data_IF_345605782932
#
_entry.id   IF_345605782932
#
_cell.length_a   1.000
_cell.length_b   1.000
_cell.length_c   1.000
_cell.angle_alpha   90.00
_cell.angle_beta   90.00
_cell.angle_gamma   90.00
#
_symmetry.space_group_name_H-M   'P 1'
#
loop_
_entity.id
_entity.type
_entity.pdbx_description
1 polymer ?
#
# COMPACT_ATOMS: atom_id res chain seq x y z
N UNK A 1 -24.40 18.27 -1.31
CA UNK A 1 -22.78 18.43 -2.27
C UNK A 1 -24.28 18.56 -3.89
N UNK A 2 -23.53 18.41 -5.18
CA UNK A 2 -24.15 18.70 -6.23
C UNK A 2 -22.80 18.27 -7.18
N UNK A 3 -22.93 17.62 -8.26
CA UNK A 3 -22.34 17.06 -9.26
C UNK A 3 -22.49 15.88 -9.14
N UNK A 4 -23.29 14.70 -8.41
CA UNK A 4 -23.09 13.62 -8.68
C UNK A 4 -23.93 13.05 -9.59
N UNK A 5 -23.60 12.13 -10.37
CA UNK A 5 -23.97 11.03 -11.71
C UNK A 5 -25.32 10.80 -11.49
N UNK A 6 -25.90 10.71 -12.32
CA UNK A 6 -26.74 9.51 -12.55
C UNK A 6 -26.35 8.42 -11.72
N UNK A 7 -27.39 7.47 -10.97
CA UNK A 7 -27.03 6.16 -9.82
C UNK A 7 -26.09 6.12 -8.81
N UNK A 8 -25.47 7.76 -8.36
CA UNK A 8 -24.98 7.87 -7.07
C UNK A 8 -25.97 9.15 -5.79
N UNK A 9 -26.00 8.61 -5.27
CA UNK A 9 -26.44 9.45 -3.87
C UNK A 9 -25.87 9.62 -3.05
N UNK A 10 -25.86 10.67 -2.73
CA UNK A 10 -25.07 11.22 -1.63
C UNK A 10 -25.43 11.46 -0.55
N UNK A 11 -25.45 11.37 0.81
CA UNK A 11 -26.12 11.59 2.12
C UNK A 11 -25.16 12.24 3.25
N UNK A 12 -25.83 13.23 4.18
CA UNK A 12 -24.88 13.41 5.09
C UNK A 12 -25.79 13.22 6.13
N UNK A 13 -24.74 12.56 7.44
CA UNK A 13 -25.26 12.71 8.91
C UNK A 13 -25.73 13.70 9.80
N UNK A 14 -25.62 14.55 8.52
CA UNK A 14 -26.42 15.97 9.30
C UNK A 14 -26.27 17.18 8.16
N UNK A 15 -27.39 17.91 7.58
CA UNK A 15 -27.06 18.70 6.49
C UNK A 15 -27.04 20.07 7.17
N UNK A 16 -27.50 20.30 8.47
CA UNK A 16 -27.61 21.63 9.00
C UNK A 16 -27.64 21.40 10.95
N UNK A 17 -26.31 22.34 10.97
CA UNK A 17 -26.37 21.87 12.54
C UNK A 17 -25.47 23.76 12.92
N UNK A 18 -25.24 23.65 14.80
CA UNK A 18 -25.02 25.44 15.01
C UNK A 18 -23.01 24.74 15.20
N UNK A 19 -22.81 25.91 14.65
CA UNK A 19 -21.40 25.71 14.61
C UNK A 19 -20.95 25.62 16.12
N UNK A 20 -18.94 24.91 16.54
CA UNK A 20 -18.63 24.06 15.61
C UNK A 20 -19.51 22.45 15.50
N UNK A 21 -19.67 22.10 14.37
CA UNK A 21 -20.10 20.83 14.23
C UNK A 21 -19.42 19.82 12.85
N UNK A 22 -19.44 18.88 13.02
CA UNK A 22 -19.17 18.21 12.31
C UNK A 22 -19.98 17.27 11.53
N UNK A 23 -20.12 16.86 10.03
CA UNK A 23 -20.75 15.94 9.48
C UNK A 23 -20.23 14.66 8.21
N UNK A 24 -20.58 13.31 8.39
CA UNK A 24 -20.16 12.40 7.74
C UNK A 24 -20.65 12.62 6.64
N UNK A 25 -20.02 12.31 5.60
CA UNK A 25 -20.58 12.13 4.10
C UNK A 25 -20.83 10.53 4.11
N UNK A 26 -21.81 10.10 3.35
CA UNK A 26 -21.88 8.58 2.59
C UNK A 26 -22.14 8.67 1.05
N UNK A 27 -21.44 8.32 0.38
CA UNK A 27 -22.26 7.68 -0.81
C UNK A 27 -23.01 6.33 -1.47
N UNK A 28 -23.68 5.89 -2.08
CA UNK A 28 -24.19 5.12 -2.57
C UNK A 28 -24.25 5.19 -3.82
N UNK A 29 -23.76 4.11 -4.45
CA UNK A 29 -22.93 3.86 -5.93
C UNK A 29 -24.29 2.50 -6.41
N UNK A 30 -25.30 2.74 -7.40
CA UNK A 30 -26.13 1.39 -7.63
C UNK A 30 -25.63 0.94 -9.27
N UNK A 31 -25.53 0.43 -9.49
CA UNK A 31 -25.58 -0.09 -11.05
C UNK A 31 -25.77 0.43 -12.13
N UNK A 32 -26.98 1.47 -11.98
CA UNK A 32 -26.82 2.58 -12.89
C UNK A 32 -26.08 4.21 -12.88
N UNK A 33 -24.69 3.58 -12.30
CA UNK A 33 -23.82 4.95 -12.04
C UNK A 33 -23.14 4.92 -14.00
N UNK A 34 -22.75 5.60 -13.92
CA UNK A 34 -21.60 5.97 -15.39
C UNK A 34 -20.40 5.58 -14.99
N UNK A 35 -19.73 4.65 -16.09
CA UNK A 35 -18.36 4.68 -15.71
C UNK A 35 -17.74 5.54 -16.01
N UNK A 36 -16.60 5.85 -15.24
CA UNK A 36 -15.98 7.12 -15.45
C UNK A 36 -15.25 8.15 -14.18
N UNK A 37 -14.64 9.22 -14.50
CA UNK A 37 -14.31 10.19 -13.45
C UNK A 37 -15.54 11.49 -13.51
N UNK A 38 -16.31 11.21 -12.15
CA UNK A 38 -17.30 12.64 -12.23
C UNK A 38 -16.63 13.38 -10.77
N UNK A 39 -17.04 14.45 -10.67
CA UNK A 39 -16.41 15.52 -9.96
C UNK A 39 -18.02 15.89 -9.18
N UNK A 40 -17.92 15.74 -7.66
CA UNK A 40 -18.97 15.96 -6.71
C UNK A 40 -18.56 17.55 -5.99
N UNK A 41 -19.31 18.38 -5.84
CA UNK A 41 -18.82 19.37 -5.19
C UNK A 41 -19.53 19.85 -3.58
N UNK A 42 -18.57 19.56 -3.09
CA UNK A 42 -19.60 19.54 -1.22
C UNK A 42 -19.64 21.05 -1.00
N UNK A 43 -20.61 21.67 -0.58
CA UNK A 43 -20.41 23.20 -0.61
C UNK A 43 -21.01 22.93 0.98
N UNK A 44 -20.22 23.91 2.22
CA UNK A 44 -20.77 24.73 3.80
C UNK A 44 -20.88 26.18 3.61
N UNK A 45 -22.12 26.08 3.84
CA UNK A 45 -22.21 27.49 4.05
C UNK A 45 -22.52 27.83 5.67
N UNK A 46 -22.68 28.99 5.94
CA UNK A 46 -23.13 30.03 6.73
C UNK A 46 -23.75 30.92 6.44
N UNK A 47 -24.18 31.82 7.38
CA UNK A 47 -24.69 33.53 6.96
C UNK A 47 -23.30 34.46 6.60
N UNK A 48 -22.73 33.79 6.84
CA UNK A 48 -21.37 35.09 6.47
C UNK A 48 -20.18 34.55 5.72
N UNK A 49 -20.35 33.21 5.56
CA UNK A 49 -19.13 32.30 4.95
C UNK A 49 -19.61 31.15 3.84
N UNK A 50 -19.01 31.08 2.94
CA UNK A 50 -18.82 29.73 2.11
C UNK A 50 -17.95 28.86 2.32
N UNK A 51 -17.23 27.68 2.28
CA UNK A 51 -16.52 27.18 2.11
C UNK A 51 -17.27 25.95 1.07
N UNK A 52 -16.23 25.38 -0.06
CA UNK A 52 -16.23 24.64 -1.22
C UNK A 52 -15.18 23.55 -0.66
N UNK A 53 -15.76 22.31 -1.18
CA UNK A 53 -14.34 21.14 -1.25
C UNK A 53 -14.66 20.12 -2.70
N UNK A 54 -13.72 19.83 -2.81
CA UNK A 54 -13.96 18.88 -4.42
C UNK A 54 -14.13 17.19 -3.59
N UNK A 55 -14.90 16.42 -4.13
CA UNK A 55 -14.61 14.97 -4.13
C UNK A 55 -14.84 14.56 -5.70
N UNK A 56 -13.29 14.00 -6.07
CA UNK A 56 -13.32 13.15 -7.43
C UNK A 56 -13.76 11.60 -7.24
N UNK A 57 -15.07 11.29 -7.66
CA UNK A 57 -15.63 9.54 -8.06
C UNK A 57 -15.09 9.11 -9.08
N UNK A 58 -14.51 8.04 -8.70
CA UNK A 58 -14.39 7.22 -10.14
C UNK A 58 -14.94 6.14 -10.45
N UNK A 59 -16.66 5.89 -11.01
CA UNK A 59 -16.74 4.85 -11.47
C UNK A 59 -16.69 4.06 -12.51
N UNK A 60 -15.82 2.16 -12.09
CA UNK A 60 -15.66 1.46 -12.58
C UNK A 60 -16.60 0.17 -13.06
N UNK A 61 -16.71 -0.31 -14.40
CA UNK A 61 -16.68 -1.71 -14.64
C UNK A 61 -16.22 -2.51 -13.55
N UNK A 62 -17.34 -3.97 -13.20
CA UNK A 62 -16.14 -4.56 -12.48
C UNK A 62 -15.39 -5.75 -13.46
N UNK A 63 -14.65 -6.29 -13.07
CA UNK A 63 -13.50 -6.56 -14.31
C UNK A 63 -14.38 -7.90 -14.86
N UNK A 64 -15.11 -7.83 -15.82
CA UNK A 64 -15.14 -9.04 -16.95
C UNK A 64 -13.80 -9.95 -17.48
N UNK A 65 -13.46 -11.02 -17.01
CA UNK A 65 -12.49 -11.58 -17.10
C UNK A 65 -12.99 -11.81 -18.82
N UNK A 66 -11.45 -11.18 -19.70
CA UNK A 66 -11.77 -11.86 -20.67
C UNK A 66 -11.16 -10.57 -21.79
N UNK A 67 -9.79 -10.33 -21.92
CA UNK A 67 -9.11 -10.02 -23.47
C UNK A 67 -9.93 -9.09 -24.13
N UNK A 68 -8.79 -8.01 -24.42
CA UNK A 68 -8.96 -6.81 -25.40
C UNK A 68 -8.83 -5.71 -25.19
N UNK A 69 -7.77 -4.86 -25.30
CA UNK A 69 -7.21 -3.47 -26.54
C UNK A 69 -8.32 -2.80 -26.33
N UNK A 70 -7.91 -1.74 -25.13
CA UNK A 70 -8.46 -0.05 -25.04
C UNK A 70 -7.68 0.85 -24.32
N UNK A 71 -6.71 1.20 -24.89
CA UNK A 71 -5.68 2.29 -24.48
C UNK A 71 -7.05 3.79 -24.08
N UNK A 72 -6.37 3.82 -22.40
CA UNK A 72 -6.85 5.79 -22.21
C UNK A 72 -5.39 5.86 -21.51
N UNK A 73 -4.91 7.01 -21.76
CA UNK A 73 -3.86 7.94 -21.67
C UNK A 73 -3.72 8.30 -20.18
N UNK A 74 -3.40 7.25 -18.99
CA UNK A 74 -2.65 7.47 -17.67
C UNK A 74 -1.40 6.67 -18.50
N UNK A 75 -0.45 7.48 -17.99
CA UNK A 75 1.29 6.87 -18.39
C UNK A 75 0.87 5.51 -17.80
N UNK A 76 1.23 4.98 -18.36
CA UNK A 76 2.05 3.29 -17.61
C UNK A 76 2.44 3.61 -16.74
N UNK A 77 1.78 3.02 -15.32
CA UNK A 77 2.47 3.01 -14.00
C UNK A 77 4.09 2.50 -14.51
N UNK A 78 5.09 2.96 -13.55
CA UNK A 78 6.35 2.66 -13.15
C UNK A 78 6.35 1.03 -12.76
N UNK A 79 7.02 0.72 -13.07
CA UNK A 79 7.29 -0.76 -13.21
C UNK A 79 7.43 -1.20 -11.59
N UNK A 80 7.28 -2.32 -10.88
CA UNK A 80 7.04 -2.57 -9.52
C UNK A 80 6.37 -1.61 -8.67
N UNK A 81 4.99 -0.63 -9.34
CA UNK A 81 4.07 -0.29 -8.92
C UNK A 81 2.88 -0.56 -9.09
N UNK A 82 1.75 -0.49 -7.94
CA UNK A 82 0.66 -1.05 -7.91
C UNK A 82 -0.38 0.19 -7.57
N UNK A 83 -1.53 -0.15 -8.60
CA UNK A 83 -2.89 0.97 -8.37
C UNK A 83 -3.42 0.27 -7.63
N UNK A 84 -3.87 1.11 -5.95
CA UNK A 84 -4.99 0.41 -5.13
C UNK A 84 -6.38 1.55 -4.72
N UNK A 85 -6.51 2.79 -5.82
CA UNK A 85 -7.24 3.25 -5.72
C UNK A 85 -8.65 2.43 -6.71
N UNK A 86 -9.82 2.32 -5.72
CA UNK A 86 -10.56 1.80 -5.44
C UNK A 86 -10.65 0.61 -5.18
N UNK A 87 -9.78 -0.36 -4.64
CA UNK A 87 -9.73 -1.26 -3.80
C UNK A 87 -9.49 -1.26 -2.29
N UNK A 88 -9.53 0.42 -1.77
CA UNK A 88 -9.33 1.37 -0.80
C UNK A 88 -10.77 2.16 -0.32
N UNK A 89 -11.07 1.87 0.44
CA UNK A 89 -12.08 2.74 1.04
C UNK A 89 -11.69 4.18 1.78
N UNK A 90 -12.09 5.63 1.60
CA UNK A 90 -11.63 6.70 2.17
C UNK A 90 -11.24 6.67 3.61
N UNK A 91 -11.80 5.95 4.11
CA UNK A 91 -11.22 5.62 5.93
C UNK A 91 -9.65 4.71 6.17
N UNK A 92 -9.35 3.94 4.96
CA UNK A 92 -7.87 3.00 4.13
C UNK A 92 -8.14 1.62 4.38
N UNK A 93 -9.76 1.47 4.22
CA UNK A 93 -9.90 -0.40 4.34
C UNK A 93 -9.97 -0.84 2.63
N UNK A 94 -9.06 -1.80 3.10
CA UNK A 94 -8.84 -2.69 1.50
C UNK A 94 -10.64 -3.40 1.70
N UNK A 95 -11.29 -3.77 0.52
CA UNK A 95 -11.89 -4.30 0.66
C UNK A 95 -11.95 -5.56 0.15
N UNK A 96 -10.98 -6.01 -0.96
CA UNK A 96 -10.44 -6.96 -1.31
C UNK A 96 -8.76 -7.67 -1.00
N UNK A 97 -8.36 -8.61 -1.08
CA UNK A 97 -6.84 -9.09 -1.23
C UNK A 97 -5.83 -8.30 -2.09
N UNK A 98 -4.87 -7.37 -1.66
CA UNK A 98 -4.32 -7.08 -2.58
C UNK A 98 -3.12 -7.40 -2.90
N UNK A 99 -2.64 -7.93 -3.84
CA UNK A 99 -1.23 -8.80 -4.51
C UNK A 99 -0.09 -7.63 -5.10
N UNK A 100 0.81 -6.91 -4.21
CA UNK A 100 1.75 -6.13 -4.99
C UNK A 100 2.85 -6.88 -5.22
N UNK A 101 3.92 -6.62 -6.56
CA UNK A 101 4.91 -7.23 -6.59
C UNK A 101 6.05 -6.69 -7.71
N UNK A 102 7.01 -6.27 -7.05
CA UNK A 102 8.26 -6.07 -8.14
C UNK A 102 8.59 -5.63 -9.35
N UNK A 103 9.34 -5.26 -9.99
CA UNK A 103 9.10 -5.55 -11.41
C UNK A 103 9.63 -6.06 -12.15
N UNK A 104 10.93 -7.13 -10.21
CA UNK A 104 11.70 -8.59 -11.16
C UNK A 104 11.07 -9.77 -10.45
N UNK A 105 10.28 -9.41 -9.78
CA UNK A 105 9.11 -10.63 -9.48
C UNK A 105 9.80 -11.00 -8.00
N UNK A 106 10.72 -10.46 -7.65
CA UNK A 106 11.47 -11.43 -6.54
C UNK A 106 11.00 -10.84 -4.69
N UNK A 107 9.95 -9.67 -4.70
CA UNK A 107 9.44 -9.20 -3.89
C UNK A 107 8.13 -9.32 -3.98
N UNK A 108 7.26 -9.76 -3.12
CA UNK A 108 5.67 -9.51 -3.06
C UNK A 108 5.48 -9.29 -1.63
N UNK A 109 3.74 -8.52 -1.74
CA UNK A 109 3.37 -7.87 -0.46
C UNK A 109 1.81 -8.43 -0.66
N UNK A 110 1.51 -9.20 0.35
CA UNK A 110 -0.30 -9.49 0.39
C UNK A 110 -0.84 -8.84 1.04
N UNK A 111 -1.80 -8.02 1.01
CA UNK A 111 -2.67 -7.05 1.96
C UNK A 111 -3.52 -7.66 1.79
N UNK A 112 -4.06 -8.24 3.04
CA UNK A 112 -5.45 -9.04 3.10
C UNK A 112 -6.51 -8.05 2.83
N UNK A 113 -7.85 -8.53 2.62
CA UNK A 113 -9.43 -7.84 2.79
C UNK A 113 -9.23 -7.39 4.19
N UNK A 114 -9.65 -6.65 4.43
CA UNK A 114 -10.35 -5.70 6.12
C UNK A 114 -9.05 -4.91 6.55
N UNK A 115 -8.00 -4.95 6.07
CA UNK A 115 -6.61 -4.62 6.28
C UNK A 115 -6.91 -2.73 6.68
N UNK A 116 -6.87 -2.43 7.38
CA UNK A 116 -6.89 -0.82 7.33
C UNK A 116 -5.41 -0.39 7.13
N UNK A 117 -5.03 0.31 5.82
CA UNK A 117 -3.97 1.09 5.08
C UNK A 117 -3.91 2.59 5.10
N UNK A 118 -3.22 2.89 6.15
CA UNK A 118 -3.10 4.86 5.73
C UNK A 118 -1.33 5.06 5.26
N UNK A 119 -1.54 6.25 5.05
CA UNK A 119 -0.19 7.20 5.06
C UNK A 119 0.21 7.63 6.27
N UNK A 120 1.44 8.48 6.51
CA UNK A 120 1.65 8.69 7.48
C UNK A 120 0.71 10.20 7.93
N UNK A 121 0.29 10.82 7.36
CA UNK A 121 -0.89 11.87 7.29
C UNK A 121 -2.23 11.52 7.24
N UNK A 122 -2.30 10.17 7.91
CA UNK A 122 -4.00 9.43 7.97
C UNK A 122 -4.59 9.54 6.43
N UNK A 123 -4.25 9.06 5.90
CA UNK A 123 -4.52 9.40 4.43
C UNK A 123 -4.68 8.12 3.76
N UNK A 124 -6.25 7.33 2.90
CA UNK A 124 -5.92 6.07 2.28
C UNK A 124 -4.80 5.69 1.14
N UNK A 125 -4.22 5.04 1.02
CA UNK A 125 -3.11 4.79 0.22
C UNK A 125 -4.07 4.25 -1.34
N UNK A 126 -3.34 5.39 -2.32
CA UNK A 126 -3.86 5.26 -3.75
C UNK A 126 -2.74 4.71 -4.69
N UNK A 127 -1.37 4.42 -4.25
CA UNK A 127 -0.56 3.55 -5.16
C UNK A 127 0.43 3.01 -3.91
N UNK A 128 0.83 1.92 -4.73
CA UNK A 128 2.40 1.09 -3.48
C UNK A 128 3.39 0.97 -4.58
N UNK A 129 4.32 1.59 -4.38
CA UNK A 129 5.41 0.80 -5.00
C UNK A 129 6.80 0.13 -4.15
N UNK A 130 7.00 -0.59 -4.47
CA UNK A 130 8.17 -1.56 -4.29
C UNK A 130 9.51 -1.28 -5.60
N UNK A 131 10.80 -0.90 -5.08
CA UNK A 131 11.32 -1.05 -6.00
C UNK A 131 12.52 -0.81 -5.38
N UNK A 132 13.38 -1.86 -6.07
CA UNK A 132 15.40 -1.60 -5.37
C UNK A 132 15.54 -0.87 -5.49
N UNK A 133 16.66 -0.21 -4.23
CA UNK A 133 17.76 0.47 -4.46
C UNK A 133 19.04 0.59 -4.88
N UNK A 134 19.16 1.58 -5.89
CA UNK A 134 20.88 1.14 -6.59
C UNK A 134 21.89 1.91 -5.16
N UNK A 135 21.49 2.75 -4.32
CA UNK A 135 22.64 2.99 -3.03
C UNK A 135 21.72 2.59 -1.87
N UNK A 136 21.35 1.29 -1.27
CA UNK A 136 20.89 0.93 0.29
C UNK A 136 21.55 1.23 1.20
N UNK A 137 21.39 1.71 2.42
CA UNK A 137 21.74 1.84 3.62
C UNK A 137 22.41 0.42 4.08
N UNK A 138 23.90 1.05 4.58
CA UNK A 138 25.14 -0.43 4.95
C UNK A 138 24.57 -1.30 5.70
N UNK A 139 24.53 -2.71 5.83
CA UNK A 139 24.05 -3.69 6.43
C UNK A 139 24.93 -3.35 7.87
N UNK A 140 24.39 -3.63 9.39
CA UNK A 140 25.17 -3.68 10.55
C UNK A 140 26.46 -4.51 9.78
N UNK A 141 27.11 -4.07 10.86
CA UNK A 141 28.16 -4.99 11.06
C UNK A 141 28.23 -6.19 11.23
N UNK A 142 29.20 -6.85 10.65
CA UNK A 142 28.46 -8.65 10.68
C UNK A 142 28.04 -9.35 10.03
N UNK A 143 26.74 -8.58 9.30
CA UNK A 143 25.13 -9.09 8.35
C UNK A 143 25.96 -8.17 7.09
N UNK A 144 25.46 -9.75 6.33
CA UNK A 144 25.31 -9.63 4.72
C UNK A 144 23.88 -9.22 4.21
N UNK A 145 23.87 -8.36 3.32
CA UNK A 145 22.46 -8.40 2.49
C UNK A 145 22.50 -9.10 1.51
N UNK A 146 21.33 -10.20 1.78
CA UNK A 146 21.20 -11.22 0.39
C UNK A 146 19.57 -10.80 -0.32
N UNK A 147 20.32 -10.87 -1.61
CA UNK A 147 19.36 -10.48 -2.74
C UNK A 147 19.86 -8.87 -2.63
N UNK A 148 18.24 -8.47 -3.23
CA UNK A 148 18.02 -6.57 -3.46
C UNK A 148 17.45 -6.23 -1.86
N UNK A 149 18.15 -4.87 -1.79
CA UNK A 149 16.84 -4.19 -0.82
C UNK A 149 15.61 -3.20 -1.35
N UNK A 150 14.84 -3.09 -1.09
CA UNK A 150 13.50 -2.43 -1.96
C UNK A 150 13.05 -1.64 -0.44
N UNK A 151 12.36 -0.10 -1.56
CA UNK A 151 11.98 0.98 -0.50
C UNK A 151 10.57 0.83 -0.84
N UNK A 152 9.64 0.92 0.01
CA UNK A 152 8.26 0.68 -0.38
C UNK A 152 7.49 1.90 -0.17
N UNK A 153 6.92 2.60 -0.90
CA UNK A 153 6.38 3.88 -0.87
C UNK A 153 4.47 3.90 -0.74
N UNK A 154 4.04 4.65 -0.21
CA UNK A 154 4.52 5.88 0.68
C UNK A 154 4.92 5.41 1.70
N UNK A 155 6.09 6.09 2.26
CA UNK A 155 7.01 5.45 3.24
C UNK A 155 5.97 6.52 4.41
N UNK A 156 6.51 5.40 5.54
CA UNK A 156 6.07 5.10 6.78
C UNK A 156 4.12 5.07 6.88
N UNK A 157 3.35 4.43 5.91
CA UNK A 157 2.23 4.17 5.71
C UNK A 157 2.28 2.92 6.53
N UNK A 158 1.01 2.53 7.25
CA UNK A 158 0.56 1.45 8.51
C UNK A 158 -0.31 0.75 7.89
N UNK A 159 -0.60 0.33 8.75
CA UNK A 159 -1.30 -1.42 8.62
C UNK A 159 -1.59 -1.90 9.94
N UNK A 160 -2.95 -2.12 10.20
CA UNK A 160 -3.62 -3.06 10.65
C UNK A 160 -5.17 -3.92 10.37
N UNK A 161 -4.77 -4.85 10.69
CA UNK A 161 -3.94 -5.78 10.95
C UNK A 161 -2.91 -6.02 9.92
N UNK A 162 -1.61 -6.21 10.55
CA UNK A 162 0.20 -6.79 9.82
C UNK A 162 -0.48 -7.22 8.30
N UNK A 163 0.25 -7.05 7.67
CA UNK A 163 0.48 -7.22 6.14
C UNK A 163 1.86 -8.57 6.02
N UNK A 164 1.59 -9.09 4.91
CA UNK A 164 2.53 -10.28 4.43
C UNK A 164 3.18 -9.58 3.41
N UNK A 165 4.95 -9.82 3.86
CA UNK A 165 5.57 -9.75 3.16
C UNK A 165 6.80 -10.99 2.83
N UNK A 166 7.12 -10.95 1.54
CA UNK A 166 7.72 -12.38 0.75
C UNK A 166 8.78 -11.84 -0.01
N UNK A 167 10.19 -12.35 0.11
CA UNK A 167 11.18 -12.48 -0.83
C UNK A 167 11.44 -13.69 -1.21
N UNK A 168 11.98 -14.08 -2.14
CA UNK A 168 13.14 -14.69 -2.93
C UNK A 168 14.23 -14.57 -3.34
N UNK A 169 14.98 -15.93 -2.67
CA UNK A 169 16.58 -15.77 -2.15
C UNK A 169 17.18 -16.22 -3.59
N UNK A 170 18.32 -16.15 -3.79
CA UNK A 170 19.03 -17.18 -4.70
C UNK A 170 20.47 -17.81 -3.23
N UNK A 171 20.06 -19.01 -2.90
CA UNK A 171 21.34 -19.73 -1.99
C UNK A 171 22.47 -19.52 -2.04
N UNK A 172 23.03 -19.05 -3.69
CA UNK A 172 24.55 -18.45 -3.98
C UNK A 172 24.86 -17.31 -3.30
N UNK A 173 23.67 -16.84 -3.01
CA UNK A 173 24.19 -15.29 -2.04
C UNK A 173 24.21 -14.89 -0.69
N UNK A 174 24.13 -16.44 -0.27
CA UNK A 174 23.85 -16.85 1.21
C UNK A 174 25.64 -17.37 1.44
N UNK A 175 26.23 -16.63 2.44
CA UNK A 175 27.64 -16.48 2.96
C UNK A 175 28.29 -18.14 3.40
N UNK A 176 29.03 -18.38 3.37
CA UNK A 176 29.47 -19.54 3.79
C UNK A 176 29.76 -20.01 5.40
N UNK A 177 29.33 -20.22 6.23
CA UNK A 177 28.74 -20.47 7.65
C UNK A 177 27.43 -19.82 8.22
N UNK A 178 26.61 -19.46 7.23
CA UNK A 178 24.94 -18.87 7.80
C UNK A 178 24.55 -20.30 7.19
N UNK A 179 23.85 -20.52 8.02
CA UNK A 179 22.70 -21.34 7.78
C UNK A 179 21.51 -20.66 6.87
N UNK A 180 20.96 -21.55 6.38
CA UNK A 180 19.64 -20.32 5.98
C UNK A 180 18.35 -20.37 6.24
N UNK A 181 18.40 -20.99 7.34
CA UNK A 181 17.24 -21.17 8.44
C UNK A 181 17.47 -19.62 9.11
N UNK A 182 18.82 -19.58 9.29
CA UNK A 182 18.96 -18.06 10.18
C UNK A 182 18.97 -16.60 9.51
N UNK A 183 18.22 -16.79 7.98
CA UNK A 183 17.84 -15.56 7.29
C UNK A 183 16.72 -14.91 7.82
N UNK A 184 16.90 -13.56 7.99
CA UNK A 184 15.57 -12.42 8.54
C UNK A 184 15.32 -11.52 7.94
N UNK A 185 14.23 -10.90 7.47
CA UNK A 185 13.95 -9.88 7.09
C UNK A 185 13.74 -8.98 8.19
N UNK A 186 15.26 -7.57 7.15
CA UNK A 186 15.08 -6.52 8.22
C UNK A 186 14.43 -5.04 7.49
N UNK A 187 13.84 -4.16 8.43
CA UNK A 187 13.31 -2.85 7.77
C UNK A 187 14.74 -1.63 8.44
N UNK A 188 15.10 -0.96 7.51
CA UNK A 188 15.72 0.58 7.70
C UNK A 188 14.65 1.32 8.67
N UNK A 189 15.51 1.49 9.96
CA UNK A 189 14.92 2.90 11.00
C UNK A 189 15.33 3.94 10.56
N UNK A 190 15.13 4.77 9.78
CA UNK A 190 15.49 6.01 9.05
C UNK A 190 15.72 6.89 10.74
N UNK A 191 14.57 7.02 11.64
CA UNK A 191 14.77 8.08 12.46
C UNK A 191 16.28 7.51 13.72
N UNK A 192 16.52 5.78 13.42
CA UNK A 192 17.58 5.70 14.22
C UNK A 192 19.08 5.56 13.55
N UNK A 193 18.92 5.48 12.08
CA UNK A 193 20.11 4.51 11.23
C UNK A 193 20.09 3.54 11.35
N UNK A 194 19.60 2.63 11.90
CA UNK A 194 19.66 0.82 12.17
C UNK A 194 19.06 -0.04 11.46
N UNK A 195 18.89 -0.87 11.27
CA UNK A 195 18.42 -2.09 10.74
C UNK A 195 17.52 -2.66 11.32
N UNK A 196 16.10 -3.33 12.21
CA UNK A 196 15.75 -3.37 12.92
C UNK A 196 14.71 -4.95 12.11
N UNK A 197 15.34 -5.99 13.01
CA UNK A 197 15.07 -6.99 12.38
C UNK A 197 13.13 -7.21 12.85
N UNK A 198 12.82 -7.92 11.62
CA UNK A 198 11.13 -8.13 12.01
C UNK A 198 11.08 -9.61 12.64
N UNK A 199 10.24 -10.05 13.80
CA UNK A 199 10.13 -11.11 14.64
C UNK A 199 9.41 -11.43 13.75
N UNK A 200 9.29 -13.26 13.68
CA UNK A 200 8.35 -14.25 13.32
C UNK A 200 8.89 -14.47 11.69
N UNK A 201 10.07 -14.00 11.32
CA UNK A 201 10.72 -14.58 9.62
C UNK A 201 10.30 -15.82 9.75
N UNK A 202 9.22 -16.40 8.34
CA UNK A 202 9.87 -17.85 8.06
C UNK A 202 10.21 -18.21 6.65
N UNK A 203 11.41 -18.96 7.03
CA UNK A 203 12.16 -19.25 5.74
C UNK A 203 11.83 -20.78 4.98
N UNK A 204 11.17 -20.82 3.65
CA UNK A 204 10.90 -22.27 2.96
C UNK A 204 11.96 -22.00 1.84
N UNK A 205 12.71 -23.54 2.88
CA UNK A 205 14.03 -23.79 1.67
C UNK A 205 13.92 -24.33 0.48
N UNK A 206 12.24 -25.07 0.13
CA UNK A 206 11.86 -25.33 -0.98
C UNK A 206 12.01 -24.95 -2.12
N UNK A 207 11.32 -23.71 -1.89
CA UNK A 207 10.93 -22.66 -2.73
C UNK A 207 11.75 -21.32 -2.31
N UNK A 208 12.80 -21.20 -1.94
CA UNK A 208 13.76 -20.22 -1.46
C UNK A 208 13.06 -18.59 -1.21
N UNK A 209 11.90 -18.98 -0.30
CA UNK A 209 11.35 -17.97 0.04
C UNK A 209 11.27 -17.46 1.55
N UNK A 210 11.59 -16.23 1.92
CA UNK A 210 11.22 -15.70 3.60
C UNK A 210 10.22 -14.91 3.20
N UNK A 211 9.18 -15.40 4.35
CA UNK A 211 8.20 -14.59 4.74
C UNK A 211 8.43 -13.62 5.92
N UNK A 212 7.52 -12.82 6.16
CA UNK A 212 7.63 -11.76 7.64
C UNK A 212 6.13 -11.28 7.37
N UNK A 213 5.31 -10.60 8.98
CA UNK A 213 4.74 -10.04 8.94
C UNK A 213 5.28 -8.46 9.25
N UNK A 214 4.60 -7.37 8.24
CA UNK A 214 5.00 -6.24 8.47
C UNK A 214 3.50 -5.25 8.49
N UNK A 215 4.07 -3.85 9.70
CA UNK A 215 2.78 -3.21 9.96
C UNK A 215 2.60 -2.11 9.42
N UNK A 216 3.96 -1.46 8.49
CA UNK A 216 4.54 -0.04 7.98
C UNK A 216 5.29 -0.16 7.25
N UNK A 217 5.47 0.82 6.04
CA UNK A 217 6.34 0.71 5.22
C UNK A 217 7.39 1.59 5.11
N UNK A 218 8.74 0.87 5.04
CA UNK A 218 9.89 1.53 5.44
C UNK A 218 10.87 0.93 3.99
N UNK A 219 11.76 0.73 4.27
CA UNK A 219 13.41 0.31 3.38
C UNK A 219 13.12 -1.22 4.05
N UNK A 220 13.26 -2.17 3.13
CA UNK A 220 13.85 -3.50 3.55
C UNK A 220 14.46 -4.46 2.85
N UNK A 221 15.02 -5.20 3.61
CA UNK A 221 16.17 -6.74 3.38
C UNK A 221 16.20 -7.40 3.57
N UNK A 222 16.71 -8.79 3.10
CA UNK A 222 17.18 -10.00 4.05
C UNK A 222 18.49 -9.66 4.16
N UNK A 223 18.63 -10.54 5.80
CA UNK A 223 19.81 -10.08 6.49
C UNK A 223 20.62 -11.42 6.45
N UNK A 224 21.84 -11.72 6.03
CA UNK A 224 22.41 -12.89 6.99
C UNK A 224 23.15 -12.22 7.64
N UNK A 225 22.95 -12.76 9.42
CA UNK A 225 24.07 -12.51 10.09
C UNK A 225 24.72 -13.41 10.55
N UNK A 226 26.25 -13.50 10.68
CA UNK A 226 26.85 -14.37 11.05
C UNK A 226 27.47 -14.57 12.31
N UNK A 227 27.14 -15.69 12.61
CA UNK A 227 27.24 -16.05 14.07
C UNK A 227 28.38 -15.36 14.80
N UNK A 228 28.49 -14.66 16.27
CA UNK A 228 29.84 -14.35 16.27
C UNK A 228 30.44 -15.95 16.95
N UNK A 229 31.97 -15.57 15.85
CA UNK A 229 33.15 -16.67 16.09
C UNK A 229 33.58 -16.66 17.43
#
# INVERSE_FOLDING_TARGET
>A
ATGQPDGVTVKFSQETATVPFNSDMSLDVDSSAPTGSHTITIVCSSSVKEHDSILTLTVTTPAAGGGGGGSGGGGALPAGTTNVMGTVTMSGLFVDTVTCTSDDGLCTLTIPRRTIGLTKDLMPLTKISMLPMDEPPPPPAGANVIGLTYNFEPSGATFDPPIILEYTYDLADIPEGVAEEDLVIAYYDEATGEWIELEGCVVDPVTNTITASVSHFSTFAILAIAAPV
#
